data_IF_411626820029
#
_entry.id   IF_411626820029
#
_cell.length_a   1.000
_cell.length_b   1.000
_cell.length_c   1.000
_cell.angle_alpha   90.00
_cell.angle_beta   90.00
_cell.angle_gamma   90.00
#
_symmetry.space_group_name_H-M   'P 1'
#
loop_
_entity.id
_entity.type
_entity.pdbx_description
1 polymer ?
#
# COMPACT_ATOMS: atom_id res chain seq x y z
N UNK A 1 32.71 -40.97 -13.63
CA UNK A 1 32.38 -39.61 -13.10
C UNK A 1 31.94 -38.78 -13.81
N UNK A 2 30.84 -38.20 -13.85
CA UNK A 2 30.49 -37.27 -13.74
C UNK A 2 30.93 -35.61 -12.99
N UNK A 3 30.87 -34.62 -13.91
CA UNK A 3 31.85 -33.55 -13.08
C UNK A 3 30.59 -32.68 -12.53
N UNK A 4 30.35 -32.12 -11.83
CA UNK A 4 29.83 -31.10 -10.90
C UNK A 4 29.94 -30.23 -11.66
N UNK A 5 29.31 -29.43 -12.61
CA UNK A 5 29.33 -27.87 -12.81
C UNK A 5 28.61 -27.27 -11.61
N UNK A 6 29.00 -26.40 -11.27
CA UNK A 6 28.94 -25.78 -10.26
C UNK A 6 27.59 -24.86 -10.74
N UNK A 7 26.26 -24.44 -10.61
CA UNK A 7 25.58 -23.44 -11.03
C UNK A 7 25.92 -21.78 -10.73
N UNK A 8 26.14 -21.59 -11.62
CA UNK A 8 26.63 -19.47 -11.71
C UNK A 8 25.65 -18.82 -11.57
N UNK A 9 25.46 -18.49 -10.53
CA UNK A 9 24.42 -17.67 -9.35
C UNK A 9 25.26 -16.72 -10.91
N UNK A 10 24.39 -16.52 -11.70
CA UNK A 10 24.48 -15.19 -12.09
C UNK A 10 23.44 -13.96 -11.88
N UNK A 11 24.84 -13.26 -10.89
CA UNK A 11 24.33 -12.15 -10.11
C UNK A 11 23.41 -10.76 -11.22
N UNK A 12 22.05 -11.15 -11.41
CA UNK A 12 21.15 -11.01 -12.16
C UNK A 12 20.85 -9.67 -12.06
N UNK A 13 21.43 -8.53 -12.83
CA UNK A 13 21.13 -7.63 -12.86
C UNK A 13 19.81 -7.00 -12.35
N UNK A 14 19.56 -6.03 -10.77
CA UNK A 14 18.46 -6.15 -10.88
C UNK A 14 17.64 -4.86 -11.24
N UNK A 15 16.40 -5.59 -12.13
CA UNK A 15 15.74 -4.55 -12.79
C UNK A 15 15.60 -3.50 -11.90
N UNK A 16 15.16 -2.39 -12.64
CA UNK A 16 14.82 -1.08 -11.62
C UNK A 16 13.50 -1.35 -11.75
N UNK A 17 12.83 -0.38 -10.99
CA UNK A 17 10.81 -0.98 -10.78
C UNK A 17 10.68 -0.25 -12.28
N UNK A 18 11.09 1.23 -12.84
CA UNK A 18 10.25 1.33 -14.17
C UNK A 18 10.74 0.27 -15.08
N UNK A 19 11.61 -0.21 -15.41
CA UNK A 19 12.45 -1.48 -15.91
C UNK A 19 10.82 -2.55 -15.58
N UNK A 20 11.27 -2.87 -14.19
CA UNK A 20 10.16 -4.52 -14.28
C UNK A 20 8.66 -3.91 -14.72
N UNK A 21 7.90 -2.81 -14.55
CA UNK A 21 6.91 -2.40 -14.82
C UNK A 21 6.66 -2.09 -16.76
N UNK A 22 7.76 -2.05 -17.21
CA UNK A 22 7.77 -1.91 -18.72
C UNK A 22 7.66 -3.26 -19.17
N UNK A 23 8.51 -3.92 -18.84
CA UNK A 23 8.94 -5.33 -18.90
C UNK A 23 7.45 -6.28 -18.75
N UNK A 24 6.41 -5.95 -17.41
CA UNK A 24 5.46 -6.70 -17.41
C UNK A 24 4.17 -6.20 -18.24
N UNK A 25 4.06 -4.84 -18.61
CA UNK A 25 3.47 -4.22 -19.66
C UNK A 25 3.48 -5.14 -20.94
N UNK A 26 4.78 -5.36 -21.40
CA UNK A 26 5.35 -6.10 -22.56
C UNK A 26 4.47 -8.04 -22.15
N UNK A 27 4.25 -8.24 -21.50
CA UNK A 27 3.70 -9.46 -20.85
C UNK A 27 4.92 -10.57 -20.60
N UNK A 28 5.81 -9.68 -20.48
CA UNK A 28 7.39 -10.56 -19.54
C UNK A 28 6.46 -10.62 -18.35
N UNK A 29 5.92 -12.35 -18.00
CA UNK A 29 5.35 -12.98 -16.54
C UNK A 29 6.50 -13.03 -15.79
N UNK A 30 7.93 -13.26 -15.96
CA UNK A 30 9.08 -13.52 -15.13
C UNK A 30 9.31 -12.13 -14.68
N UNK A 31 9.34 -10.63 -15.25
CA UNK A 31 9.42 -9.21 -14.43
C UNK A 31 8.37 -9.34 -13.60
N UNK A 32 7.27 -9.85 -13.85
CA UNK A 32 6.01 -9.77 -12.35
C UNK A 32 5.95 -10.61 -11.44
N UNK A 33 6.86 -12.36 -11.80
CA UNK A 33 7.45 -12.60 -10.36
C UNK A 33 8.48 -11.91 -9.89
N UNK A 34 9.46 -11.04 -10.30
CA UNK A 34 10.44 -10.75 -9.72
C UNK A 34 9.76 -9.41 -9.05
N UNK A 35 8.46 -8.53 -9.83
CA UNK A 35 8.48 -7.55 -8.76
C UNK A 35 7.51 -8.26 -7.77
N UNK A 36 6.70 -9.79 -7.81
CA UNK A 36 5.73 -10.25 -6.78
C UNK A 36 6.72 -10.32 -5.44
N UNK A 37 7.76 -11.23 -5.97
CA UNK A 37 8.65 -11.67 -5.24
C UNK A 37 9.79 -10.19 -4.02
N UNK A 38 9.98 -8.77 -4.85
CA UNK A 38 10.18 -7.73 -3.95
C UNK A 38 9.49 -7.25 -3.06
N UNK A 39 7.98 -7.02 -3.59
CA UNK A 39 7.19 -6.57 -2.65
C UNK A 39 5.82 -7.21 -1.89
N UNK A 40 6.22 -8.86 -2.00
CA UNK A 40 4.98 -9.49 -1.14
C UNK A 40 4.89 -9.16 0.11
N UNK A 41 6.46 -9.28 0.72
CA UNK A 41 6.37 -9.31 2.15
C UNK A 41 5.84 -8.10 2.85
N UNK A 42 6.28 -7.09 2.31
CA UNK A 42 5.68 -5.63 2.52
C UNK A 42 4.33 -5.23 1.93
N UNK A 43 3.55 -5.64 0.86
CA UNK A 43 2.42 -5.36 1.03
C UNK A 43 1.54 -6.39 2.36
N UNK A 44 1.84 -7.26 2.26
CA UNK A 44 1.75 -8.42 3.17
C UNK A 44 1.82 -8.18 4.75
N UNK A 45 2.74 -7.50 5.27
CA UNK A 45 3.05 -6.66 6.05
C UNK A 45 2.20 -5.50 6.66
N UNK A 46 1.72 -4.80 5.52
CA UNK A 46 0.88 -3.46 5.66
C UNK A 46 -0.69 -4.22 5.59
N UNK A 47 -0.63 -5.42 5.23
CA UNK A 47 -2.14 -5.83 5.05
C UNK A 47 -2.57 -6.47 6.31
N UNK A 48 -1.67 -6.69 6.84
CA UNK A 48 -1.44 -7.59 8.38
C UNK A 48 -1.75 -6.63 9.38
N UNK A 49 -1.11 -5.51 9.24
CA UNK A 49 -0.75 -4.52 10.23
C UNK A 49 -2.09 -3.43 10.82
N UNK A 50 -3.03 -4.34 9.43
CA UNK A 50 -4.26 -3.36 9.08
C UNK A 50 -5.62 -4.43 9.45
N UNK A 51 -5.49 -5.30 9.51
CA UNK A 51 -6.28 -6.62 9.75
C UNK A 51 -6.36 -7.41 10.48
N UNK A 52 -5.09 -7.73 11.10
CA UNK A 52 -4.98 -8.29 12.24
C UNK A 52 -5.00 -9.80 12.37
N UNK A 53 -5.22 -10.33 11.06
CA UNK A 53 -5.74 -11.89 10.56
C UNK A 53 -5.26 -12.06 9.57
N UNK A 54 -4.31 -13.31 9.76
CA UNK A 54 -3.29 -13.42 8.71
C UNK A 54 -3.65 -14.54 7.18
N UNK A 55 -4.55 -15.35 7.61
CA UNK A 55 -5.85 -15.41 6.54
C UNK A 55 -6.45 -14.00 5.40
N UNK A 56 -6.76 -13.10 6.34
CA UNK A 56 -7.32 -12.06 5.44
C UNK A 56 -6.00 -11.07 4.54
N UNK A 57 -5.18 -10.92 5.79
CA UNK A 57 -3.50 -10.33 5.24
C UNK A 57 -3.55 -11.32 3.77
N UNK A 58 -3.12 -12.71 3.80
CA UNK A 58 -2.92 -13.06 2.72
C UNK A 58 -3.64 -13.04 1.71
N UNK A 59 -4.93 -13.18 1.85
CA UNK A 59 -6.17 -13.14 0.69
C UNK A 59 -6.26 -11.72 -0.02
N UNK A 60 -5.92 -10.91 1.18
CA UNK A 60 -5.71 -9.36 0.17
C UNK A 60 -4.51 -9.18 -0.41
N UNK A 61 -3.69 -9.59 -0.24
CA UNK A 61 -1.77 -9.35 -0.29
C UNK A 61 -2.04 -10.06 -1.49
N UNK A 62 -2.72 -11.04 -1.79
CA UNK A 62 -3.42 -11.98 -3.44
C UNK A 62 -3.61 -11.27 -4.06
N UNK A 63 -5.01 -10.94 -3.66
CA UNK A 63 -5.99 -9.53 -4.40
C UNK A 63 -5.03 -8.68 -5.09
N UNK A 64 -4.30 -7.72 -4.28
CA UNK A 64 -3.61 -6.85 -4.38
C UNK A 64 -2.56 -7.01 -5.71
N UNK A 65 -1.97 -8.10 -5.81
CA UNK A 65 -0.80 -8.13 -6.69
C UNK A 65 -1.97 -8.68 -8.33
N UNK A 66 -2.71 -9.26 -7.80
CA UNK A 66 -3.72 -9.55 -8.91
C UNK A 66 -4.38 -7.91 -9.82
N UNK A 67 -4.64 -7.43 -8.92
CA UNK A 67 -5.11 -5.96 -9.27
C UNK A 67 -4.01 -5.10 -9.99
N UNK A 68 -2.84 -5.02 -9.62
CA UNK A 68 -1.31 -4.53 -9.81
C UNK A 68 -0.98 -5.23 -11.14
N UNK A 69 -1.51 -6.62 -11.59
CA UNK A 69 -0.82 -6.90 -12.79
C UNK A 69 -1.62 -6.71 -13.97
N UNK A 70 -3.21 -6.35 -13.72
CA UNK A 70 -4.31 -6.40 -14.86
C UNK A 70 -4.12 -4.71 -14.97
N UNK A 71 -3.52 -4.05 -13.89
CA UNK A 71 -3.46 -2.02 -13.92
C UNK A 71 -2.18 -2.07 -14.31
N UNK A 72 -1.19 -2.96 -14.57
CA UNK A 72 0.24 -2.21 -14.83
C UNK A 72 0.70 -1.05 -16.17
N UNK A 73 -1.24 -1.10 -17.01
CA UNK A 73 -0.34 0.04 -17.67
C UNK A 73 -1.09 1.60 -17.38
N UNK A 74 -1.96 1.42 -16.20
CA UNK A 74 -1.77 2.67 -15.84
C UNK A 74 -0.66 3.31 -14.87
N UNK A 75 -0.32 2.55 -14.73
CA UNK A 75 1.35 2.99 -13.83
C UNK A 75 2.00 3.70 -14.64
N UNK A 76 2.28 5.16 -14.70
CA UNK A 76 2.93 6.05 -15.10
C UNK A 76 4.29 6.87 -14.80
N UNK A 77 4.56 6.46 -13.56
CA UNK A 77 6.04 6.50 -13.25
C UNK A 77 5.98 7.56 -12.34
N UNK A 78 5.09 8.55 -12.48
CA UNK A 78 4.84 9.28 -11.48
C UNK A 78 5.15 9.46 -10.54
N UNK A 79 5.07 8.44 -9.68
CA UNK A 79 5.79 7.85 -8.18
C UNK A 79 6.32 6.58 -8.14
N UNK A 80 6.54 6.17 -7.14
CA UNK A 80 7.35 5.06 -7.07
C UNK A 80 6.58 3.75 -7.24
N UNK A 81 6.95 2.99 -7.75
CA UNK A 81 6.20 1.19 -7.65
C UNK A 81 5.71 1.14 -7.09
N UNK A 82 6.53 0.75 -5.50
CA UNK A 82 5.89 0.92 -4.37
C UNK A 82 4.38 1.53 -3.86
N UNK A 83 5.06 2.80 -3.91
CA UNK A 83 3.35 3.97 -3.75
C UNK A 83 2.44 3.76 -4.35
N UNK A 84 2.54 3.24 -5.65
CA UNK A 84 1.02 3.38 -6.63
C UNK A 84 0.86 1.60 -5.74
N UNK A 85 1.55 0.33 -5.88
CA UNK A 85 1.43 -0.73 -5.41
C UNK A 85 0.44 -0.67 -3.68
N UNK A 86 0.75 0.40 -3.37
CA UNK A 86 -0.03 0.36 -1.99
C UNK A 86 -0.74 1.06 -1.81
N UNK A 87 -1.39 2.18 -2.82
CA UNK A 87 -2.57 2.54 -3.22
C UNK A 87 -3.51 1.66 -3.33
N UNK A 88 -2.99 1.04 -4.54
CA UNK A 88 -4.07 -0.40 -4.63
C UNK A 88 -4.11 -1.32 -3.31
N UNK A 89 -3.07 -1.94 -2.54
CA UNK A 89 -2.72 -2.65 -1.18
C UNK A 89 -4.21 -1.89 -0.41
N UNK A 90 -4.36 -0.17 0.02
CA UNK A 90 -4.95 0.26 1.26
C UNK A 90 -6.76 0.24 0.29
N UNK A 91 -6.93 0.28 -0.96
CA UNK A 91 -8.05 0.00 -1.43
C UNK A 91 -8.60 -1.52 -1.19
N UNK A 92 -7.64 -2.44 -1.42
CA UNK A 92 -8.22 -4.01 -1.29
C UNK A 92 -8.73 -4.08 0.51
N UNK A 93 -7.62 -3.57 1.44
CA UNK A 93 -7.99 -3.50 2.84
C UNK A 93 -8.99 -3.18 3.14
N UNK A 94 -9.21 -1.87 2.91
CA UNK A 94 -10.47 -0.83 2.95
C UNK A 94 -11.84 -1.19 2.69
N UNK A 95 -11.86 -2.59 1.18
CA UNK A 95 -12.66 -3.03 0.59
C UNK A 95 -13.04 -4.62 1.39
N UNK A 96 -11.87 -5.16 2.14
CA UNK A 96 -11.95 -6.27 2.59
C UNK A 96 -12.45 -6.20 4.38
N UNK A 97 -12.00 -5.04 4.92
CA UNK A 97 -12.68 -4.34 6.10
C UNK A 97 -14.41 -4.07 5.75
N UNK A 98 -14.91 -3.41 4.78
CA UNK A 98 -16.12 -2.90 4.69
C UNK A 98 -17.01 -4.17 4.55
N UNK A 99 -16.37 -5.85 3.85
CA UNK A 99 -17.06 -6.75 3.94
C UNK A 99 -17.54 -7.92 4.92
N UNK A 100 -16.20 -7.31 5.71
CA UNK A 100 -16.13 -7.84 7.23
C UNK A 100 -17.47 -7.69 7.98
N UNK A 101 -17.04 -6.47 8.26
CA UNK A 101 -18.36 -5.28 9.34
C UNK A 101 -19.81 -5.84 8.67
N UNK A 102 -19.87 -5.49 7.06
CA UNK A 102 -21.21 -6.18 6.45
C UNK A 102 -21.47 -7.72 6.51
N UNK A 103 -20.89 -8.77 6.80
CA UNK A 103 -20.94 -9.45 7.47
C UNK A 103 -21.17 -9.82 8.60
N UNK A 104 -20.26 -9.33 9.66
CA UNK A 104 -20.81 -9.51 11.29
C UNK A 104 -22.05 -8.80 11.00
N UNK A 105 -22.66 -7.23 10.39
CA UNK A 105 -24.05 -7.04 11.00
C UNK A 105 -25.28 -8.01 9.90
N UNK A 106 -24.88 -8.38 9.31
CA UNK A 106 -25.36 -9.48 8.60
C UNK A 106 -25.89 -11.05 9.40
N UNK A 107 -24.67 -11.23 10.67
CA UNK A 107 -25.24 -12.58 11.21
C UNK A 107 -25.90 -11.93 12.70
N UNK A 108 -25.52 -11.05 13.05
CA UNK A 108 -26.04 -9.95 14.20
C UNK A 108 -27.35 -9.75 13.48
N UNK A 109 -28.01 -9.23 12.03
CA UNK A 109 -29.40 -9.08 12.20
C UNK A 109 -30.05 -10.39 11.77
N UNK A 110 -29.43 -11.47 11.67
CA UNK A 110 -30.13 -12.34 11.39
C UNK A 110 -30.53 -13.23 12.88
N UNK A 111 -29.50 -13.27 13.45
CA UNK A 111 -30.15 -13.57 15.48
C UNK A 111 -30.35 -12.49 15.91
N UNK A 112 -30.62 -10.84 15.57
CA UNK A 112 -32.02 -10.33 16.09
C UNK A 112 -33.16 -10.12 15.24
N UNK A 113 -33.30 -10.46 14.16
CA UNK A 113 -34.44 -11.02 13.68
C UNK A 113 -35.13 -12.33 14.12
N UNK A 114 -34.26 -12.82 14.79
CA UNK A 114 -34.88 -13.67 15.97
C UNK A 114 -35.04 -12.73 17.41
N UNK A 115 -34.91 -11.62 17.43
CA UNK A 115 -35.21 -10.96 18.82
C UNK A 115 -35.68 -9.17 18.50
N UNK A 116 -36.17 -8.85 17.24
CA UNK A 116 -36.85 -7.65 17.41
C UNK A 116 -35.73 -6.44 17.38
N UNK A 117 -35.90 -5.86 15.89
CA UNK A 117 -34.92 -3.90 15.55
C UNK A 117 -34.24 -3.64 16.36
N UNK A 118 -33.30 -3.49 15.57
CA UNK A 118 -31.78 -2.51 15.78
C UNK A 118 -31.70 -2.06 14.16
N UNK A 119 -31.39 -0.61 14.76
CA UNK A 119 -31.37 0.40 13.22
C UNK A 119 -29.75 0.05 12.99
N UNK A 120 -30.11 -0.33 11.55
CA UNK A 120 -28.67 0.01 10.55
C UNK A 120 -27.52 1.42 10.86
N UNK A 121 -26.50 1.68 11.52
CA UNK A 121 -25.39 2.59 11.55
C UNK A 121 -24.47 2.07 10.58
N UNK A 122 -24.48 2.69 9.77
CA UNK A 122 -23.38 2.73 8.31
C UNK A 122 -22.32 3.39 8.91
N UNK A 123 -21.11 3.22 9.65
CA UNK A 123 -20.20 3.33 10.53
C UNK A 123 -19.71 4.89 9.67
N UNK A 124 -19.92 5.52 8.09
CA UNK A 124 -19.43 6.65 7.60
C UNK A 124 -20.78 6.98 6.93
N UNK A 125 -21.24 8.50 7.15
CA UNK A 125 -21.73 9.17 6.46
C UNK A 125 -21.26 9.22 5.00
N UNK A 126 -22.13 9.49 4.11
CA UNK A 126 -21.73 9.64 2.67
C UNK A 126 -20.92 10.97 2.67
N UNK A 127 -20.88 12.13 3.58
CA UNK A 127 -19.92 12.77 3.59
C UNK A 127 -18.80 12.67 3.88
N UNK A 128 -18.65 11.88 5.43
CA UNK A 128 -17.03 10.94 5.86
C UNK A 128 -16.58 10.52 4.40
N UNK A 129 -16.99 9.70 3.89
CA UNK A 129 -16.50 8.59 2.65
C UNK A 129 -15.92 9.64 1.66
N UNK A 130 -16.45 10.81 1.59
CA UNK A 130 -16.07 12.38 0.41
C UNK A 130 -14.94 12.28 0.92
N UNK A 131 -14.94 12.53 2.79
CA UNK A 131 -13.71 13.37 2.88
C UNK A 131 -12.82 12.74 2.94
N UNK A 132 -13.11 11.59 3.47
CA UNK A 132 -12.04 10.42 3.26
C UNK A 132 -11.29 10.38 2.08
N UNK A 133 -12.34 10.22 1.04
CA UNK A 133 -11.41 9.61 -0.17
C UNK A 133 -10.51 11.30 -0.36
N UNK A 134 -11.54 12.51 -0.29
CA UNK A 134 -10.28 13.45 -0.46
C UNK A 134 -8.79 13.81 0.02
N UNK A 135 -9.16 13.10 1.38
CA UNK A 135 -7.81 13.58 2.04
C UNK A 135 -6.63 12.22 1.60
N UNK A 136 -7.54 10.99 1.11
CA UNK A 136 -6.49 10.28 0.73
C UNK A 136 -6.03 10.61 -0.57
N UNK A 137 -6.74 11.44 -1.60
CA UNK A 137 -6.26 12.19 -2.62
C UNK A 137 -4.95 12.90 -2.70
N UNK A 138 -5.28 13.92 -1.43
CA UNK A 138 -4.11 14.46 -1.42
C UNK A 138 -3.34 14.24 -0.46
N UNK A 139 -2.62 13.35 0.28
CA UNK A 139 -1.80 12.57 0.66
C UNK A 139 -1.50 11.62 -0.97
N UNK A 140 -2.06 11.53 -1.34
CA UNK A 140 -0.77 10.81 -2.84
C UNK A 140 -0.36 11.99 -3.61
N UNK A 141 -0.94 12.73 -3.70
CA UNK A 141 -0.80 14.09 -4.57
C UNK A 141 0.83 14.91 -3.42
N UNK A 142 0.22 15.21 -2.41
CA UNK A 142 1.64 14.98 -1.54
C UNK A 142 3.23 14.33 -1.98
N UNK A 143 2.66 13.05 -1.76
CA UNK A 143 3.52 12.29 -2.17
C UNK A 143 4.05 12.02 -3.44
N UNK A 144 3.64 12.57 -4.34
CA UNK A 144 3.78 12.56 -5.74
C UNK A 144 4.87 14.07 -5.79
N UNK A 145 5.23 14.91 -5.05
CA UNK A 145 5.63 16.75 -4.98
C UNK A 145 7.07 16.23 -3.95
N UNK A 146 7.44 15.13 -3.58
CA UNK A 146 8.80 14.44 -3.29
C UNK A 146 9.17 13.59 -3.71
N UNK A 147 10.57 13.81 -3.42
CA UNK A 147 11.58 12.48 -3.80
C UNK A 147 10.87 11.04 -3.62
N UNK A 148 10.99 10.36 -4.84
CA UNK A 148 10.76 8.86 -4.40
C UNK A 148 11.11 8.27 -2.93
N UNK A 149 12.68 8.30 -3.16
CA UNK A 149 13.05 7.79 -1.82
C UNK A 149 12.53 8.43 -0.39
N UNK A 150 12.05 9.67 -0.44
CA UNK A 150 11.09 10.29 0.69
C UNK A 150 9.62 9.73 0.80
N UNK A 151 9.33 9.42 -0.07
CA UNK A 151 7.66 8.82 -0.21
C UNK A 151 7.83 7.33 0.43
N UNK A 152 8.87 6.77 -0.10
CA UNK A 152 9.37 5.62 0.66
C UNK A 152 9.38 5.33 2.03
N UNK A 153 10.26 6.47 2.52
CA UNK A 153 10.99 6.67 4.00
C UNK A 153 9.28 6.80 4.51
N UNK A 154 8.35 7.46 4.11
CA UNK A 154 7.29 8.03 4.73
C UNK A 154 6.57 6.73 4.79
N UNK A 155 6.52 6.00 3.40
CA UNK A 155 5.38 4.41 3.31
C UNK A 155 6.05 3.41 4.82
N UNK A 156 7.56 3.29 4.30
CA UNK A 156 7.59 2.13 5.29
C UNK A 156 7.49 2.64 7.21
N UNK A 157 7.65 3.85 7.27
CA UNK A 157 7.30 4.90 8.79
C UNK A 157 5.72 4.34 9.17
N UNK A 158 4.55 5.00 8.01
CA UNK A 158 3.62 4.92 8.72
C UNK A 158 2.50 3.96 8.02
N UNK A 159 3.05 3.02 7.19
CA UNK A 159 2.64 2.14 6.75
C UNK A 159 2.84 0.51 6.98
N UNK A 160 3.90 0.56 7.27
CA UNK A 160 4.96 -0.51 7.64
C UNK A 160 5.00 -0.40 9.22
N UNK A 161 5.28 0.32 9.44
CA UNK A 161 5.55 0.91 10.80
C UNK A 161 6.68 0.40 11.18
N UNK A 162 7.72 0.62 10.33
CA UNK A 162 9.11 0.11 10.60
C UNK A 162 9.96 1.01 11.55
N UNK A 163 10.83 0.79 12.26
CA UNK A 163 11.60 1.71 13.06
C UNK A 163 12.52 2.81 12.32
N UNK A 164 12.87 3.61 12.81
CA UNK A 164 13.71 4.62 12.15
C UNK A 164 14.86 3.98 11.47
N UNK A 165 15.58 2.76 12.80
CA UNK A 165 16.69 2.59 12.51
C UNK A 165 16.89 1.32 11.33
N UNK A 166 15.79 0.47 11.23
CA UNK A 166 15.82 -0.06 9.91
C UNK A 166 15.63 0.87 8.50
N UNK A 167 14.62 1.51 8.41
CA UNK A 167 14.46 2.52 7.53
C UNK A 167 15.87 3.07 7.00
N UNK A 168 16.51 3.62 7.94
CA UNK A 168 17.84 3.81 8.14
C UNK A 168 18.95 2.95 7.38
N UNK A 169 18.92 1.45 7.65
CA UNK A 169 19.38 0.86 7.29
C UNK A 169 19.25 -0.15 5.73
N UNK A 170 18.00 0.11 5.45
CA UNK A 170 17.25 -0.19 4.13
C UNK A 170 17.62 0.84 3.28
N UNK A 171 17.29 1.93 4.16
CA UNK A 171 17.69 3.33 2.58
C UNK A 171 19.69 3.24 2.17
N UNK A 172 19.96 2.62 3.29
CA UNK A 172 21.47 3.40 3.44
C UNK A 172 21.60 5.00 3.50
N UNK A 173 20.97 5.02 4.42
CA UNK A 173 21.25 6.73 4.73
C UNK A 173 20.95 6.42 6.23
N UNK A 174 21.64 7.72 7.31
CA UNK A 174 21.86 7.94 8.23
C UNK A 174 20.29 8.15 8.80
N UNK A 175 20.00 8.00 10.21
CA UNK A 175 19.11 8.10 10.82
C UNK A 175 18.37 9.57 11.37
N UNK A 176 19.40 10.05 10.92
CA UNK A 176 19.10 11.77 10.84
C UNK A 176 18.35 12.06 9.63
N UNK A 177 18.70 11.72 8.33
CA UNK A 177 18.17 11.80 7.41
C UNK A 177 17.15 11.39 7.37
N UNK A 178 16.75 10.16 7.49
CA UNK A 178 15.37 9.59 8.13
C UNK A 178 14.50 10.47 8.59
N UNK A 179 15.32 10.91 9.78
CA UNK A 179 13.68 11.73 10.42
C UNK A 179 13.72 12.87 9.60
N UNK A 180 14.64 13.85 9.03
CA UNK A 180 14.54 15.07 8.32
C UNK A 180 13.58 14.41 7.68
N UNK A 181 13.61 13.61 6.68
CA UNK A 181 12.49 13.50 4.63
C UNK A 181 11.25 12.80 5.84
N UNK A 182 11.32 12.56 6.88
CA UNK A 182 9.58 12.07 7.76
C UNK A 182 8.82 13.60 8.16
N UNK A 183 9.74 14.07 8.79
CA UNK A 183 9.54 15.70 8.91
C UNK A 183 9.20 16.59 7.58
N UNK A 184 9.69 16.67 6.80
CA UNK A 184 9.82 17.11 5.63
C UNK A 184 7.88 16.76 4.78
N UNK A 185 8.28 15.33 4.41
CA UNK A 185 7.15 14.79 3.85
C UNK A 185 5.83 14.69 4.93
N UNK A 186 6.19 14.69 6.37
CA UNK A 186 4.47 14.90 7.39
C UNK A 186 4.25 16.58 6.95
N UNK A 187 5.42 17.18 7.12
CA UNK A 187 4.61 19.17 6.93
C UNK A 187 3.75 19.19 5.74
N UNK A 188 4.20 18.99 4.21
CA UNK A 188 3.72 18.62 3.14
C UNK A 188 2.18 17.86 2.73
N UNK A 189 2.29 16.68 3.92
CA UNK A 189 1.35 15.94 3.86
C UNK A 189 -0.17 16.96 4.40
N UNK A 190 0.39 17.52 5.82
CA UNK A 190 -0.66 18.09 6.81
C UNK A 190 -0.94 19.64 5.70
N UNK A 191 -0.32 20.20 5.31
CA UNK A 191 -0.35 22.02 5.09
C UNK A 191 -0.91 20.90 3.29
N UNK A 192 -0.96 20.00 2.45
CA UNK A 192 -2.54 20.06 1.25
C UNK A 192 -3.51 19.40 2.27
N UNK A 193 -3.93 18.77 3.61
CA UNK A 193 -4.78 18.61 4.17
C UNK A 193 -5.51 19.76 4.61
N UNK A 194 -4.51 20.70 5.60
CA UNK A 194 -5.14 22.00 6.25
C UNK A 194 -5.70 23.17 5.46
N UNK A 195 -4.91 23.27 3.68
CA UNK A 195 -5.06 24.22 2.98
C UNK A 195 -6.45 24.35 2.22
N UNK A 196 -7.78 23.08 2.53
CA UNK A 196 -8.99 23.31 2.15
C UNK A 196 -10.03 24.27 3.33
N UNK A 197 -9.33 23.91 4.87
CA UNK A 197 -10.22 24.44 6.16
C UNK A 197 -10.23 25.78 5.94
N UNK A 198 -9.10 26.28 5.00
CA UNK A 198 -9.24 27.61 4.98
C UNK A 198 -10.14 28.43 3.63
N UNK A 199 -10.37 27.79 3.05
CA UNK A 199 -11.03 27.73 1.75
C UNK A 199 -12.57 27.53 1.51
N UNK A 200 -13.04 27.28 2.84
CA UNK A 200 -14.20 26.59 2.60
C UNK A 200 -15.23 28.34 3.82
N UNK A 201 -14.39 28.76 4.19
CA UNK A 201 -15.39 29.70 4.71
C UNK A 201 -15.80 31.07 4.14
#
# INVERSE_FOLDING_TARGET
MPRDTPLRRTRGETRSDLELAAAIRGGDHRAFDTLYERYFQRVFNFAYSRLRNRADAEEVTQDTFTVVFRSMDAFRGQSSLLSWIYGIARNTVNNQIRRSKAHVQRVERAQVEFLGSGRDRDVFTPEERLNFRRCADKVEEALTSVTSWQAEVFMMRHFENLPIQEIADRMCRSNDAVRSSLYRVKRLVVEAIDGEMTSAG
#
